data_IF_612242259523
#
_entry.id   IF_612242259523
#
_cell.length_a   1.000
_cell.length_b   1.000
_cell.length_c   1.000
_cell.angle_alpha   90.00
_cell.angle_beta   90.00
_cell.angle_gamma   90.00
#
_symmetry.space_group_name_H-M   'P 1'
#
loop_
_entity.id
_entity.type
_entity.pdbx_description
1 polymer ?
#
# COMPACT_ATOMS: atom_id res chain seq x y z
N UNK A 1 -12.70 15.32 -12.09
CA UNK A 1 -11.03 14.59 -11.19
C UNK A 1 -10.88 14.34 -12.47
N UNK A 2 -9.15 13.87 -13.00
CA UNK A 2 -8.19 12.87 -13.51
C UNK A 2 -8.43 11.28 -13.09
N UNK A 3 -8.43 10.89 -14.17
CA UNK A 3 -8.88 9.39 -14.09
C UNK A 3 -7.56 8.57 -13.32
N UNK A 4 -6.26 9.77 -13.09
CA UNK A 4 -5.06 9.29 -11.81
C UNK A 4 -5.27 9.21 -10.62
N UNK A 5 -6.42 10.35 -10.30
CA UNK A 5 -7.01 10.30 -9.09
C UNK A 5 -7.89 9.44 -8.60
N UNK A 6 -8.53 8.65 -9.14
CA UNK A 6 -9.45 7.54 -8.83
C UNK A 6 -8.89 6.12 -8.81
N UNK A 7 -7.83 6.53 -9.32
CA UNK A 7 -6.67 4.99 -8.79
C UNK A 7 -5.91 5.23 -7.80
N UNK A 8 -6.16 6.38 -6.80
CA UNK A 8 -4.93 6.34 -6.00
C UNK A 8 -5.98 5.68 -4.49
N UNK A 9 -5.51 4.62 -3.94
CA UNK A 9 -6.30 4.65 -2.43
C UNK A 9 -5.39 5.12 -1.24
N UNK A 10 -5.71 5.19 -0.38
CA UNK A 10 -4.96 5.45 0.95
C UNK A 10 -4.85 4.87 2.01
N UNK A 11 -3.43 4.79 2.13
CA UNK A 11 -3.21 3.73 3.50
C UNK A 11 -2.92 4.35 4.63
N UNK A 12 -3.50 3.82 5.91
CA UNK A 12 -3.26 4.06 7.09
C UNK A 12 -2.24 3.56 8.11
N UNK A 13 -1.30 3.26 7.59
CA UNK A 13 -0.01 2.39 7.86
C UNK A 13 0.62 4.04 8.86
N UNK A 14 0.52 4.89 8.32
CA UNK A 14 1.27 5.94 9.60
C UNK A 14 0.34 6.54 10.14
N UNK A 15 -0.98 6.03 10.30
CA UNK A 15 -1.89 6.50 11.21
C UNK A 15 -1.82 5.92 12.95
N UNK A 16 -1.98 6.71 13.86
CA UNK A 16 -2.46 6.24 15.18
C UNK A 16 -0.23 5.77 15.78
N UNK A 17 0.65 5.84 14.64
CA UNK A 17 2.36 6.12 15.23
C UNK A 17 2.61 6.80 16.03
N UNK A 18 1.75 8.10 17.12
CA UNK A 18 2.20 8.69 17.33
C UNK A 18 2.12 8.12 18.95
N UNK A 19 3.02 8.75 20.00
CA UNK A 19 3.45 7.85 21.23
C UNK A 19 2.28 8.74 21.95
N UNK A 20 2.06 8.41 23.33
CA UNK A 20 0.87 8.86 24.00
C UNK A 20 1.06 10.40 24.04
N UNK A 21 -0.20 10.93 23.43
CA UNK A 21 -0.50 12.12 22.96
C UNK A 21 -1.23 12.70 24.25
N UNK A 22 -1.08 14.39 24.81
CA UNK A 22 -2.26 15.22 25.43
C UNK A 22 -3.64 15.31 24.44
N UNK A 23 -4.62 15.19 25.43
CA UNK A 23 -5.53 15.82 24.79
C UNK A 23 -6.13 16.72 23.80
N UNK A 24 -5.18 17.52 23.82
CA UNK A 24 -5.09 18.57 22.96
C UNK A 24 -4.52 18.41 21.93
N UNK A 25 -3.73 17.49 21.72
CA UNK A 25 -2.49 17.13 20.28
C UNK A 25 -3.35 16.10 20.10
N UNK A 26 -4.19 15.35 20.38
CA UNK A 26 -5.46 14.42 20.04
C UNK A 26 -6.09 14.99 19.20
N UNK A 27 -6.74 15.59 20.41
CA UNK A 27 -8.02 16.74 19.00
C UNK A 27 -7.62 16.91 17.70
N UNK A 28 -6.45 17.72 18.11
CA UNK A 28 -5.21 18.34 16.24
C UNK A 28 -5.43 17.24 15.47
N UNK A 29 -4.76 15.86 16.05
CA UNK A 29 -4.60 14.98 15.24
C UNK A 29 -5.99 14.34 14.44
N UNK A 30 -7.18 14.27 15.50
CA UNK A 30 -8.27 13.69 14.59
C UNK A 30 -8.65 15.07 13.92
N UNK A 31 -8.60 16.09 14.16
CA UNK A 31 -9.11 17.15 13.27
C UNK A 31 -8.27 16.82 11.82
N UNK A 32 -6.83 16.95 12.21
CA UNK A 32 -6.00 16.73 10.57
C UNK A 32 -6.40 15.34 9.70
N UNK A 33 -6.75 14.65 10.75
CA UNK A 33 -7.05 13.05 9.85
C UNK A 33 -8.87 13.25 9.40
N UNK A 34 -8.96 14.15 9.93
CA UNK A 34 -11.01 14.74 9.01
C UNK A 34 -10.60 15.26 8.10
N UNK A 35 -9.69 15.90 7.88
CA UNK A 35 -9.48 16.96 7.28
C UNK A 35 -8.70 16.06 5.86
N UNK A 36 -7.56 15.05 6.33
CA UNK A 36 -7.35 14.05 4.94
C UNK A 36 -7.98 13.24 4.09
N UNK A 37 -9.47 12.81 5.04
CA UNK A 37 -10.25 11.88 4.69
C UNK A 37 -11.29 12.65 4.04
N UNK A 38 -11.49 13.65 4.30
CA UNK A 38 -12.80 14.47 3.10
C UNK A 38 -11.70 14.85 2.02
N UNK A 39 -10.72 15.46 1.89
CA UNK A 39 -9.38 15.96 0.98
C UNK A 39 -9.54 14.60 0.15
N UNK A 40 -9.30 13.28 0.57
CA UNK A 40 -9.39 12.27 -0.33
C UNK A 40 -10.70 11.65 -0.97
N UNK A 41 -11.93 11.91 -0.21
CA UNK A 41 -13.07 11.71 -0.30
C UNK A 41 -13.22 12.73 -1.75
N UNK A 42 -12.98 14.18 -1.91
CA UNK A 42 -13.40 15.06 -2.67
C UNK A 42 -12.40 14.90 -3.62
N UNK A 43 -11.51 14.23 -3.81
CA UNK A 43 -10.23 13.84 -4.79
C UNK A 43 -10.95 12.45 -5.80
N UNK A 44 -11.77 11.99 -4.96
CA UNK A 44 -12.71 10.62 -5.56
C UNK A 44 -11.60 9.34 -5.15
N UNK A 45 -11.15 9.47 -4.60
CA UNK A 45 -10.58 8.44 -3.58
C UNK A 45 -12.01 7.82 -3.06
N UNK A 46 -11.58 6.33 -3.16
CA UNK A 46 -13.05 5.53 -2.74
C UNK A 46 -12.34 4.15 -1.58
N UNK A 47 -10.87 4.22 -2.18
CA UNK A 47 -10.82 2.78 -1.35
C UNK A 47 -9.39 3.41 0.10
N UNK A 48 -9.59 2.69 0.87
CA UNK A 48 -9.04 2.53 2.30
C UNK A 48 -7.91 1.30 2.60
N UNK A 49 -6.60 1.45 2.32
CA UNK A 49 -5.98 0.33 3.11
C UNK A 49 -5.62 0.55 4.07
N UNK A 50 -6.14 -0.27 5.15
CA UNK A 50 -6.10 -0.53 6.67
C UNK A 50 -4.77 -1.31 7.26
N UNK A 51 -3.67 -0.94 7.78
CA UNK A 51 -2.73 -1.74 8.48
C UNK A 51 -3.38 -3.13 9.48
N UNK A 52 -2.76 -4.09 9.78
CA UNK A 52 -3.10 -4.94 10.40
C UNK A 52 -2.38 -4.26 12.47
N UNK A 53 -1.57 -3.62 12.19
CA UNK A 53 -1.28 -3.12 13.28
C UNK A 53 -0.47 -1.44 13.10
N UNK A 54 -1.23 -0.10 13.73
CA UNK A 54 -1.88 -0.98 15.40
C UNK A 54 -3.64 -0.48 14.85
N UNK A 55 -4.62 -1.62 15.83
CA UNK A 55 -5.60 -1.90 15.49
C UNK A 55 -6.01 -0.25 15.90
N UNK A 56 -5.73 0.65 16.25
CA UNK A 56 -6.03 2.22 16.39
C UNK A 56 -6.42 2.72 15.24
N UNK A 57 -5.45 2.11 13.94
CA UNK A 57 -5.47 2.45 12.78
C UNK A 57 -7.35 2.89 12.18
N UNK A 58 -7.74 1.30 12.49
CA UNK A 58 -9.01 1.33 12.13
C UNK A 58 -10.03 1.59 13.01
N UNK A 59 -9.89 2.12 14.29
CA UNK A 59 -10.63 2.63 14.99
C UNK A 59 -10.98 3.96 14.39
N UNK A 60 -9.78 4.70 14.06
CA UNK A 60 -9.21 6.24 13.58
C UNK A 60 -10.21 6.15 12.08
N UNK A 61 -10.10 5.38 11.42
CA UNK A 61 -11.04 4.98 9.91
C UNK A 61 -12.84 5.21 10.37
N UNK A 62 -12.94 4.11 11.07
CA UNK A 62 -14.21 4.43 11.94
C UNK A 62 -14.91 5.21 12.39
N UNK A 63 -14.30 6.14 13.17
CA UNK A 63 -14.94 7.10 13.85
C UNK A 63 -14.75 8.75 13.12
N UNK A 64 -13.29 8.87 12.34
CA UNK A 64 -13.27 10.02 11.29
C UNK A 64 -13.53 10.08 9.72
N UNK A 65 -13.69 9.01 9.08
CA UNK A 65 -13.93 8.66 7.89
C UNK A 65 -15.43 9.37 7.88
N UNK A 66 -15.62 10.41 6.60
CA UNK A 66 -17.33 10.72 6.14
C UNK A 66 -18.38 9.86 5.74
N UNK A 67 -18.99 9.84 6.57
CA UNK A 67 -19.96 8.24 6.64
C UNK A 67 -21.44 8.62 5.32
N UNK A 68 -21.02 9.81 5.21
CA UNK A 68 -21.89 10.47 3.69
C UNK A 68 -21.33 9.92 2.07
N UNK A 69 -19.93 9.70 2.26
CA UNK A 69 -19.48 9.27 1.00
C UNK A 69 -18.31 8.26 1.37
N UNK A 70 -19.15 6.83 1.91
CA UNK A 70 -17.87 6.08 2.60
C UNK A 70 -17.07 5.18 1.89
N UNK A 71 -16.15 4.91 2.18
CA UNK A 71 -14.93 4.45 1.73
C UNK A 71 -14.80 3.13 1.84
N UNK A 72 -14.52 2.00 0.98
CA UNK A 72 -14.67 0.89 0.67
C UNK A 72 -13.25 0.44 1.51
N UNK A 73 -13.29 -0.31 2.37
CA UNK A 73 -11.90 -0.78 3.33
C UNK A 73 -11.46 -1.99 3.17
N UNK A 74 -9.70 -2.03 3.17
CA UNK A 74 -9.48 -3.32 2.97
C UNK A 74 -8.60 -3.87 4.93
N UNK A 75 -9.22 -4.87 5.12
CA UNK A 75 -8.84 -5.17 6.56
C UNK A 75 -7.80 -6.30 6.19
N UNK A 76 -6.88 -6.39 7.32
CA UNK A 76 -5.36 -7.00 7.13
C UNK A 76 -5.71 -8.62 8.07
N UNK A 77 -5.00 -9.80 7.54
CA UNK A 77 -5.30 -10.97 8.68
C UNK A 77 -4.23 -10.28 9.87
N UNK A 78 -4.69 -11.33 11.23
CA UNK A 78 -3.50 -11.45 12.16
C UNK A 78 -2.31 -12.84 11.50
N UNK A 79 -1.34 -12.60 12.09
CA UNK A 79 0.07 -13.85 11.49
C UNK A 79 -0.64 -15.26 11.62
N UNK A 80 -0.79 -16.20 10.83
CA UNK A 80 -1.11 -17.48 11.00
C UNK A 80 -0.55 -18.33 12.29
N UNK A 81 0.45 -17.73 12.71
CA UNK A 81 1.98 -18.36 13.92
C UNK A 81 0.55 -18.43 14.92
N UNK A 82 -0.61 -16.89 15.21
CA UNK A 82 -1.00 -17.29 16.05
C UNK A 82 -2.58 -17.96 16.30
N UNK A 83 -2.61 -18.79 15.25
CA UNK A 83 -3.48 -20.20 14.83
C UNK A 83 -5.02 -19.57 14.10
N UNK A 84 -5.66 -20.42 13.57
CA UNK A 84 -6.96 -20.04 12.95
C UNK A 84 -7.88 -19.31 13.58
N UNK A 85 -7.90 -19.40 14.54
CA UNK A 85 -9.36 -18.59 15.74
C UNK A 85 -8.67 -16.93 15.51
N UNK A 86 -7.34 -16.91 15.61
CA UNK A 86 -7.02 -15.25 16.49
C UNK A 86 -7.45 -15.07 14.53
N UNK A 87 -6.50 -15.13 13.59
CA UNK A 87 -7.18 -14.91 12.47
C UNK A 87 -8.40 -14.35 12.15
N UNK A 88 -9.46 -15.72 12.81
CA UNK A 88 -11.41 -14.81 12.69
C UNK A 88 -11.53 -14.31 13.17
N UNK A 89 -10.98 -13.70 14.75
CA UNK A 89 -11.22 -13.13 16.14
C UNK A 89 -10.72 -11.76 15.45
N UNK A 90 -9.57 -11.69 14.43
CA UNK A 90 -9.13 -10.15 14.35
C UNK A 90 -10.08 -9.55 13.07
N UNK A 91 -10.16 -10.31 12.24
CA UNK A 91 -11.10 -10.38 10.85
C UNK A 91 -12.41 -9.21 11.20
N UNK A 92 -12.83 -10.35 12.64
CA UNK A 92 -14.14 -9.58 13.33
C UNK A 92 -14.01 -8.35 14.40
N UNK A 93 -12.83 -8.29 14.63
CA UNK A 93 -12.13 -6.79 15.61
C UNK A 93 -12.12 -5.91 14.49
N UNK A 94 -11.71 -6.15 13.25
CA UNK A 94 -11.38 -5.00 11.93
C UNK A 94 -12.78 -4.48 11.92
N UNK A 95 -13.68 -5.82 11.45
CA UNK A 95 -15.01 -4.82 11.14
C UNK A 95 -15.72 -3.73 12.40
N UNK A 96 -15.79 -4.39 13.55
CA UNK A 96 -16.30 -3.68 14.56
C UNK A 96 -14.86 -2.30 14.79
N UNK A 97 -14.17 -2.18 14.76
CA UNK A 97 -12.71 -1.38 14.79
C UNK A 97 -13.63 -0.17 13.40
N UNK A 98 -13.83 -0.72 12.14
CA UNK A 98 -14.53 0.17 10.92
C UNK A 98 -15.37 0.74 11.49
N UNK A 99 -16.67 -0.04 12.24
CA UNK A 99 -17.74 0.46 12.32
C UNK A 99 -18.90 -0.02 11.16
N UNK A 100 -18.02 -1.15 10.38
CA UNK A 100 -19.28 -1.73 9.21
C UNK A 100 -19.02 -2.99 9.53
N UNK A 101 -20.58 -2.98 8.95
CA UNK A 101 -21.16 -5.10 9.00
C UNK A 101 -20.45 -5.85 7.89
N UNK A 102 -19.72 -4.98 6.34
CA UNK A 102 -19.02 -6.08 5.90
C UNK A 102 -17.99 -4.89 5.44
N UNK A 103 -16.90 -5.31 5.26
CA UNK A 103 -15.51 -4.55 4.81
C UNK A 103 -15.23 -5.11 3.15
N UNK A 104 -15.37 -4.17 2.17
CA UNK A 104 -14.79 -4.35 0.47
C UNK A 104 -13.53 -5.86 0.68
N UNK A 105 -12.82 -5.86 1.46
CA UNK A 105 -11.58 -6.74 1.35
C UNK A 105 -11.29 -7.50 2.76
N UNK A 106 -10.91 -8.70 2.75
CA UNK A 106 -9.67 -9.24 3.91
C UNK A 106 -8.14 -9.57 3.11
N UNK A 107 -7.22 -9.37 3.53
CA UNK A 107 -6.20 -9.35 2.59
C UNK A 107 -4.99 -10.14 3.87
N UNK A 108 -4.14 -11.31 3.34
CA UNK A 108 -3.67 -12.35 3.77
C UNK A 108 -2.21 -11.23 4.13
N UNK A 109 -1.85 -10.87 5.31
CA UNK A 109 -0.85 -9.54 5.49
C UNK A 109 0.74 -10.43 4.81
N UNK A 110 1.06 -11.38 5.01
CA UNK A 110 2.26 -11.81 4.21
C UNK A 110 2.00 -13.38 3.85
N UNK A 111 2.33 -13.49 2.60
CA UNK A 111 2.14 -14.81 1.78
C UNK A 111 2.68 -15.82 2.19
N UNK A 112 3.92 -15.99 2.86
CA UNK A 112 4.70 -16.47 3.70
C UNK A 112 3.48 -17.60 4.55
N UNK A 113 2.50 -17.33 5.28
CA UNK A 113 1.54 -18.10 5.93
C UNK A 113 0.43 -18.75 5.06
N UNK A 114 0.44 -18.54 3.72
CA UNK A 114 -0.23 -19.27 2.50
C UNK A 114 0.62 -20.17 2.40
N UNK A 115 2.10 -19.99 2.08
CA UNK A 115 3.61 -21.10 1.67
C UNK A 115 3.48 -22.67 2.99
N UNK A 116 3.17 -22.14 3.81
CA UNK A 116 3.14 -22.76 5.02
C UNK A 116 2.40 -24.45 4.94
N UNK A 117 2.16 -25.16 5.88
CA UNK A 117 1.47 -26.43 5.55
C UNK A 117 0.30 -26.07 6.19
N UNK A 118 -0.15 -25.25 6.70
CA UNK A 118 -1.29 -24.89 7.41
C UNK A 118 -2.39 -23.74 6.28
N UNK A 119 -1.42 -23.27 5.39
CA UNK A 119 -1.91 -22.56 4.31
C UNK A 119 -3.11 -22.23 3.94
N UNK A 120 -3.38 -24.02 3.04
CA UNK A 120 -4.59 -24.49 2.61
C UNK A 120 -6.32 -24.19 3.62
N UNK A 121 -5.68 -24.56 4.76
CA UNK A 121 -6.89 -24.19 5.72
C UNK A 121 -7.24 -22.73 6.23
N UNK A 122 -6.20 -21.99 6.60
CA UNK A 122 -6.11 -20.10 6.05
C UNK A 122 -7.52 -19.60 5.16
N UNK A 123 -6.51 -20.24 3.94
CA UNK A 123 -7.53 -19.94 2.76
C UNK A 123 -9.07 -20.68 2.92
N UNK A 124 -9.14 -21.87 3.28
CA UNK A 124 -10.79 -21.84 3.35
C UNK A 124 -10.92 -21.37 4.58
N UNK A 125 -10.47 -20.84 5.70
CA UNK A 125 -11.04 -20.01 6.53
C UNK A 125 -11.13 -18.27 5.70
N UNK A 126 -10.79 -18.23 5.23
CA UNK A 126 -10.77 -16.69 4.56
C UNK A 126 -12.12 -16.83 3.66
N UNK A 127 -12.02 -17.74 3.17
CA UNK A 127 -13.70 -17.90 2.10
C UNK A 127 -14.25 -17.95 2.60
N UNK A 128 -14.75 -18.95 3.69
CA UNK A 128 -15.40 -18.88 4.97
C UNK A 128 -16.27 -17.61 5.33
N UNK A 129 -15.29 -16.82 5.68
CA UNK A 129 -15.76 -15.28 5.76
C UNK A 129 -15.91 -14.36 5.06
N UNK A 130 -15.86 -14.74 3.32
CA UNK A 130 -16.21 -14.39 2.78
C UNK A 130 -17.64 -14.61 2.37
N UNK A 131 -17.85 -15.61 2.36
CA UNK A 131 -19.31 -16.59 2.11
C UNK A 131 -20.60 -16.43 2.93
N UNK A 132 -19.75 -16.20 4.25
CA UNK A 132 -20.46 -15.35 5.94
C UNK A 132 -21.24 -14.26 5.06
N UNK A 133 -20.53 -13.32 4.58
CA UNK A 133 -20.96 -11.82 3.71
C UNK A 133 -20.26 -10.86 4.66
N UNK A 134 -18.98 -11.11 5.43
CA UNK A 134 -18.43 -10.13 6.02
C UNK A 134 -17.45 -9.86 5.25
N UNK A 135 -16.75 -10.25 4.22
CA UNK A 135 -16.08 -9.64 3.16
C UNK A 135 -16.54 -9.44 1.95
N UNK A 136 -16.05 -8.78 0.94
CA UNK A 136 -16.72 -8.98 -0.10
C UNK A 136 -15.38 -9.90 -1.51
N UNK A 137 -14.44 -9.78 -0.67
CA UNK A 137 -13.22 -10.02 -1.66
C UNK A 137 -12.26 -10.73 -0.74
N UNK A 138 -11.44 -11.45 -0.85
CA UNK A 138 -9.84 -12.20 -0.27
C UNK A 138 -9.07 -11.86 -1.20
N UNK A 139 -8.07 -11.44 -0.64
CA UNK A 139 -6.83 -10.94 -1.10
C UNK A 139 -5.50 -11.96 -0.55
N UNK A 140 -4.31 -11.48 -1.33
CA UNK A 140 -2.89 -11.61 -0.63
C UNK A 140 -1.88 -10.38 -1.19
N UNK A 141 -0.74 -10.21 0.34
CA UNK A 141 -0.30 -9.31 0.05
C UNK A 141 0.89 -9.96 0.09
N UNK A 142 1.71 -9.85 -1.14
CA UNK A 142 2.97 -10.31 -1.71
C UNK A 142 3.92 -10.00 -2.31
N UNK A 143 5.10 -10.13 -1.57
CA UNK A 143 6.69 -9.64 -2.49
C UNK A 143 7.07 -10.47 -4.28
N UNK A 144 8.28 -10.07 -4.74
CA UNK A 144 8.24 -11.31 -5.62
C UNK A 144 8.66 -12.35 -5.54
N UNK A 145 9.19 -12.40 -4.29
CA UNK A 145 9.97 -13.67 -3.61
C UNK A 145 9.37 -14.92 -3.19
N UNK A 146 7.84 -14.10 -2.93
CA UNK A 146 6.72 -15.15 -3.22
C UNK A 146 6.28 -15.72 -3.84
N UNK A 147 6.67 -15.93 -5.64
CA UNK A 147 5.85 -16.18 -6.34
C UNK A 147 4.61 -15.90 -6.82
N UNK A 148 4.26 -14.59 -6.80
CA UNK A 148 2.92 -13.97 -6.95
C UNK A 148 2.31 -14.98 -7.73
N UNK A 149 2.40 -14.97 -8.97
CA UNK A 149 1.24 -15.59 -10.02
C UNK A 149 1.69 -17.49 -9.99
N UNK A 150 2.11 -18.10 -9.08
CA UNK A 150 2.15 -19.28 -8.49
C UNK A 150 0.76 -19.32 -7.53
N UNK A 151 1.09 -18.54 -6.72
CA UNK A 151 0.05 -17.82 -5.38
C UNK A 151 -0.91 -17.63 -6.11
N UNK A 152 -1.64 -17.09 -7.11
CA UNK A 152 -2.55 -16.57 -7.89
C UNK A 152 -2.95 -17.70 -8.77
N UNK A 153 -2.32 -18.50 -8.99
CA UNK A 153 -2.96 -19.92 -10.01
C UNK A 153 -3.63 -20.68 -8.67
N UNK A 154 -2.78 -21.22 -7.51
CA UNK A 154 -3.07 -21.92 -6.47
C UNK A 154 -4.57 -21.53 -5.58
N UNK A 155 -4.74 -20.12 -5.30
CA UNK A 155 -5.51 -19.67 -4.61
C UNK A 155 -6.81 -18.90 -4.96
N UNK A 156 -6.14 -18.22 -6.13
CA UNK A 156 -7.53 -17.44 -7.05
C UNK A 156 -7.68 -16.29 -6.35
N UNK A 157 -6.45 -15.39 -5.39
CA UNK A 157 -7.35 -14.14 -4.76
C UNK A 157 -7.65 -13.59 -5.76
N UNK A 158 -8.77 -12.31 -5.20
CA UNK A 158 -9.79 -11.36 -5.89
C UNK A 158 -8.67 -10.85 -6.00
N UNK A 159 -7.49 -10.13 -5.52
CA UNK A 159 -7.07 -8.85 -4.80
C UNK A 159 -5.68 -9.65 -4.75
N UNK A 160 -4.46 -9.00 -5.59
CA UNK A 160 -3.46 -9.05 -4.81
C UNK A 160 -2.61 -7.52 -4.44
N UNK A 161 -1.61 -7.25 -3.67
CA UNK A 161 -1.02 -6.25 -3.37
C UNK A 161 0.45 -6.71 -3.20
N UNK A 162 1.24 -5.36 -4.19
CA UNK A 162 2.47 -5.72 -4.76
C UNK A 162 3.44 -4.80 -4.16
N UNK A 163 4.73 -4.93 -3.82
CA UNK A 163 5.53 -3.60 -3.85
C UNK A 163 5.86 -3.48 -5.09
N UNK A 164 5.85 -2.16 -5.59
CA UNK A 164 6.07 -1.52 -7.00
C UNK A 164 6.69 -0.28 -6.51
N UNK A 165 8.00 0.08 -7.53
CA UNK A 165 8.21 1.65 -7.33
C UNK A 165 9.21 2.27 -8.23
N UNK A 166 9.27 3.00 -8.68
CA UNK A 166 10.59 3.68 -9.61
C UNK A 166 11.82 2.94 -9.46
N UNK A 167 11.92 2.94 -8.00
CA UNK A 167 13.13 2.33 -8.01
C UNK A 167 13.56 0.54 -8.03
N UNK A 168 12.02 0.33 -8.01
CA UNK A 168 11.84 -1.06 -7.77
C UNK A 168 11.06 -1.64 -8.50
N UNK A 169 11.28 -2.12 -9.97
CA UNK A 169 10.50 -2.49 -11.39
C UNK A 169 10.60 -4.05 -11.12
N UNK A 170 11.42 -5.04 -10.36
CA UNK A 170 11.28 -6.14 -10.68
C UNK A 170 10.00 -6.85 -11.34
N UNK A 171 8.98 -6.41 -10.60
CA UNK A 171 7.84 -7.39 -10.79
C UNK A 171 7.37 -6.45 -12.16
N UNK A 172 7.17 -5.85 -12.34
CA UNK A 172 6.89 -4.95 -13.66
C UNK A 172 7.66 -5.73 -14.82
N UNK A 173 8.89 -5.46 -14.63
CA UNK A 173 10.31 -6.08 -15.56
C UNK A 173 9.83 -7.87 -16.09
N UNK A 174 9.49 -8.63 -14.92
CA UNK A 174 9.33 -9.69 -14.72
C UNK A 174 8.06 -10.24 -14.92
N UNK A 175 7.33 -8.94 -15.71
CA UNK A 175 5.96 -9.79 -16.39
C UNK A 175 4.69 -10.05 -15.20
N UNK A 176 4.80 -9.71 -13.95
CA UNK A 176 4.36 -10.27 -12.94
C UNK A 176 2.87 -9.44 -12.63
N UNK A 177 3.00 -8.20 -13.27
CA UNK A 177 1.84 -7.50 -13.21
C UNK A 177 0.76 -7.75 -14.09
N UNK A 178 1.32 -8.09 -15.56
CA UNK A 178 0.52 -8.45 -16.36
C UNK A 178 -0.32 -9.60 -16.15
N UNK A 179 1.24 -10.65 -16.32
CA UNK A 179 0.36 -12.02 -15.74
C UNK A 179 -0.96 -12.22 -15.09
N UNK A 180 -0.85 -11.40 -13.60
CA UNK A 180 -1.60 -11.41 -12.76
C UNK A 180 -3.27 -10.96 -13.51
N UNK A 181 -2.74 -9.47 -14.04
CA UNK A 181 -4.04 -9.45 -14.62
C UNK A 181 -4.90 -10.27 -15.40
N UNK A 182 -4.00 -10.65 -16.33
CA UNK A 182 -4.28 -11.99 -17.51
C UNK A 182 -5.20 -13.20 -16.50
N UNK A 183 -4.88 -13.00 -15.23
CA UNK A 183 -5.94 -14.73 -14.29
C UNK A 183 -6.54 -13.38 -13.74
N UNK A 184 -6.78 -12.38 -14.08
CA UNK A 184 -8.28 -11.83 -13.35
C UNK A 184 -8.58 -10.99 -12.14
N UNK A 185 -6.75 -11.27 -11.47
CA UNK A 185 -6.50 -10.47 -10.15
C UNK A 185 -6.34 -9.36 -10.54
N UNK A 186 -7.04 -8.32 -9.56
CA UNK A 186 -7.02 -7.01 -8.93
C UNK A 186 -5.74 -7.02 -8.33
N UNK A 187 -4.97 -5.57 -9.50
CA UNK A 187 -3.48 -6.00 -8.56
C UNK A 187 -3.82 -3.97 -8.03
N UNK A 188 -2.97 -4.65 -6.95
CA UNK A 188 -2.82 -3.36 -5.98
C UNK A 188 -1.45 -3.01 -5.96
N UNK A 189 -0.83 -1.82 -6.10
CA UNK A 189 0.41 -1.33 -5.90
C UNK A 189 0.45 -0.68 -4.82
N UNK A 190 1.39 -1.01 -3.71
CA UNK A 190 1.97 -0.75 -2.35
C UNK A 190 3.35 -0.06 -2.26
N UNK A 191 3.30 0.53 -1.45
CA UNK A 191 5.59 1.12 -1.11
C UNK A 191 6.10 1.44 -2.03
N UNK A 192 4.87 2.30 -3.10
CA UNK A 192 5.39 2.99 -4.34
C UNK A 192 6.40 4.00 -3.72
N UNK A 193 6.43 4.71 -3.08
CA UNK A 193 7.95 5.89 -2.58
C UNK A 193 9.25 4.81 -1.67
N UNK A 194 9.45 3.48 -1.65
CA UNK A 194 10.40 2.78 -1.02
C UNK A 194 10.58 3.30 0.14
N UNK A 195 9.79 3.29 0.85
CA UNK A 195 9.99 3.78 2.52
C UNK A 195 10.87 5.19 2.43
N UNK A 196 10.49 6.18 0.91
CA UNK A 196 10.82 7.35 1.37
C UNK A 196 12.52 8.01 0.76
N UNK A 197 13.14 6.57 0.45
CA UNK A 197 14.56 6.49 -0.10
C UNK A 197 14.20 8.15 -0.94
N UNK A 198 13.67 7.90 -1.95
CA UNK A 198 14.31 9.20 -2.74
C UNK A 198 13.76 10.14 -2.22
N UNK A 199 13.51 10.77 -1.04
CA UNK A 199 13.42 12.03 -0.36
C UNK A 199 14.44 11.73 0.68
N UNK A 200 15.32 11.10 0.51
CA UNK A 200 16.23 11.30 2.19
C UNK A 200 17.45 12.03 1.14
N UNK A 201 18.40 13.03 1.67
CA UNK A 201 19.60 13.47 1.63
C UNK A 201 20.43 12.44 1.25
N UNK A 202 21.32 12.88 0.20
CA UNK A 202 22.10 12.25 0.22
C UNK A 202 23.46 12.06 1.29
N UNK A 203 23.65 13.01 1.98
CA UNK A 203 24.30 12.50 3.91
C UNK A 203 23.27 11.81 4.59
N UNK A 204 22.03 11.73 4.09
CA UNK A 204 21.25 11.45 5.47
C UNK A 204 20.99 9.54 4.95
N UNK A 205 21.76 9.21 3.59
CA UNK A 205 21.56 7.82 3.63
C UNK A 205 22.01 6.35 4.91
N UNK A 206 21.65 5.61 5.36
CA UNK A 206 21.99 4.85 5.91
C UNK A 206 22.77 4.05 5.72
N UNK A 207 24.17 3.55 6.55
CA UNK A 207 25.52 3.03 6.31
C UNK A 207 24.83 1.59 5.51
N UNK A 208 24.04 1.00 5.29
CA UNK A 208 23.77 0.04 4.56
C UNK A 208 23.40 -0.12 3.24
N UNK A 209 22.86 1.31 2.96
CA UNK A 209 22.35 2.04 1.74
C UNK A 209 23.58 3.09 1.10
N UNK A 210 24.80 3.17 1.49
CA UNK A 210 25.64 3.93 1.07
C UNK A 210 25.90 4.12 -0.43
N UNK A 211 26.23 2.45 -0.72
CA UNK A 211 26.65 1.80 -2.24
C UNK A 211 24.88 2.39 -3.26
N UNK A 212 24.36 2.45 -2.87
CA UNK A 212 23.33 2.77 -3.68
C UNK A 212 22.94 4.39 -3.87
N UNK A 213 24.07 4.97 -2.74
CA UNK A 213 24.13 7.31 -2.79
C UNK A 213 24.41 7.14 -4.54
N UNK A 214 25.68 6.90 -5.16
CA UNK A 214 25.97 7.28 -6.53
C UNK A 214 24.97 7.45 -7.22
N UNK A 215 23.70 6.37 -7.43
CA UNK A 215 22.74 5.75 -8.30
C UNK A 215 21.51 6.78 -8.17
N UNK A 216 21.16 6.88 -6.66
CA UNK A 216 20.37 7.80 -6.68
C UNK A 216 20.69 9.58 -6.33
N UNK A 217 21.29 9.85 -6.29
CA UNK A 217 21.90 11.02 -6.90
C UNK A 217 21.73 11.01 -8.47
N UNK A 218 21.99 9.90 -8.98
CA UNK A 218 22.18 10.24 -10.34
C UNK A 218 20.51 10.39 -11.19
N UNK A 219 20.08 9.40 -10.04
CA UNK A 219 18.64 9.82 -10.75
C UNK A 219 17.56 10.76 -10.40
N UNK A 220 18.42 11.16 -9.04
CA UNK A 220 17.28 12.08 -8.82
C UNK A 220 17.68 13.54 -9.60
N UNK A 221 18.96 13.84 -10.57
CA UNK A 221 19.46 14.50 -11.23
C UNK A 221 18.59 14.25 -12.68
N UNK A 222 18.31 13.20 -13.25
CA UNK A 222 17.80 12.77 -14.25
C UNK A 222 16.13 13.80 -14.02
N UNK A 223 15.93 13.23 -12.88
CA UNK A 223 14.15 13.63 -12.42
C UNK A 223 13.92 15.22 -12.66
N UNK A 224 15.13 15.67 -12.28
CA UNK A 224 14.86 17.30 -12.01
C UNK A 224 15.45 18.02 -13.71
N UNK A 225 16.74 17.59 -14.55
CA UNK A 225 16.80 17.85 -15.75
C UNK A 225 15.30 17.55 -16.51
N UNK A 226 14.56 16.43 -16.38
CA UNK A 226 13.14 16.46 -16.90
C UNK A 226 12.22 17.85 -16.69
N UNK A 227 12.92 18.51 -15.74
CA UNK A 227 11.51 19.27 -15.19
C UNK A 227 10.49 19.04 -14.18
N UNK A 228 11.26 17.47 -13.41
CA UNK A 228 10.34 16.89 -12.35
C UNK A 228 10.65 16.72 -11.22
N UNK A 229 10.21 16.47 -9.85
CA UNK A 229 10.90 16.47 -8.88
C UNK A 229 10.10 14.82 -8.37
N UNK A 230 10.79 14.09 -7.24
CA UNK A 230 11.00 12.62 -7.13
C UNK A 230 9.42 11.83 -6.78
N UNK A 231 8.36 12.84 -5.90
CA UNK A 231 7.29 12.81 -5.95
C UNK A 231 6.11 12.33 -7.26
N UNK A 232 6.48 13.49 -7.83
CA UNK A 232 6.10 13.78 -9.28
C UNK A 232 6.34 12.34 -9.87
N UNK A 233 7.62 12.12 -10.33
CA UNK A 233 8.27 10.72 -10.68
C UNK A 233 7.77 9.70 -10.27
N UNK A 234 7.58 9.54 -8.90
CA UNK A 234 7.29 8.03 -8.14
C UNK A 234 5.52 7.68 -8.51
N UNK A 235 4.97 8.74 -8.68
CA UNK A 235 3.46 8.72 -9.25
C UNK A 235 3.08 8.78 -10.20
N UNK A 236 3.82 9.36 -11.07
CA UNK A 236 3.26 8.72 -12.81
C UNK A 236 3.86 7.37 -13.09
N UNK A 237 5.27 6.99 -12.38
CA UNK A 237 5.49 5.62 -12.87
C UNK A 237 4.53 4.67 -12.59
N UNK A 238 3.94 4.99 -11.03
CA UNK A 238 2.95 3.76 -10.44
C UNK A 238 2.24 3.90 -10.87
N UNK A 239 0.93 5.09 -11.83
CA UNK A 239 -0.08 4.91 -12.17
C UNK A 239 0.07 5.00 -13.51
N UNK A 240 1.20 4.87 -14.51
CA UNK A 240 1.49 4.10 -15.97
C UNK A 240 0.88 2.84 -16.11
N UNK A 241 1.66 2.24 -14.70
CA UNK A 241 1.39 1.14 -14.87
C UNK A 241 -0.39 0.49 -15.59
N UNK A 242 -0.44 -0.03 -16.08
CA UNK A 242 -2.04 -0.28 -16.80
C UNK A 242 -2.45 -1.47 -15.86
N UNK A 243 -1.59 -2.50 -15.41
CA UNK A 243 -2.32 -3.47 -14.75
C UNK A 243 -2.92 -3.35 -13.25
N UNK A 244 -2.36 -2.41 -12.65
CA UNK A 244 -2.70 -2.23 -11.71
C UNK A 244 -4.11 -1.15 -11.74
N UNK A 245 -4.86 -1.80 -10.57
CA UNK A 245 -6.09 -0.97 -10.60
C UNK A 245 -6.09 -0.08 -9.17
N UNK A 246 -5.27 -0.05 -8.43
CA UNK A 246 -5.20 0.74 -7.36
C UNK A 246 -3.69 0.98 -7.10
N UNK A 247 -3.26 2.52 -6.52
CA UNK A 247 -1.93 2.64 -6.32
C UNK A 247 -2.39 3.58 -4.69
N UNK A 248 -1.91 2.29 -3.60
CA UNK A 248 -1.71 2.79 -2.34
C UNK A 248 -0.72 3.43 -1.61
N UNK A 249 -1.18 4.64 -1.82
CA UNK A 249 -0.66 5.98 -0.87
C UNK A 249 -0.55 5.49 0.73
N UNK A 250 0.55 5.94 1.26
CA UNK A 250 0.41 6.40 2.93
C UNK A 250 0.78 7.68 2.71
N UNK A 251 0.07 8.37 3.71
CA UNK A 251 0.21 9.76 4.47
C UNK A 251 -0.22 10.08 5.70
N UNK A 252 1.13 10.51 6.42
CA UNK A 252 0.84 11.32 7.94
C UNK A 252 0.19 12.59 8.26
N UNK A 253 -0.30 13.17 6.88
CA UNK A 253 -0.67 14.73 7.38
C UNK A 253 -1.88 15.08 5.52
N UNK A 254 -2.72 16.04 5.96
CA UNK A 254 -3.63 16.30 4.82
C UNK A 254 -2.52 17.23 3.66
N UNK A 255 -1.04 18.13 4.15
CA UNK A 255 -0.38 18.82 3.33
C UNK A 255 0.32 17.47 2.92
N UNK A 256 0.75 16.04 2.83
CA UNK A 256 1.25 15.36 2.38
C UNK A 256 0.20 14.89 1.31
N UNK A 257 -0.99 14.62 2.06
CA UNK A 257 -2.09 14.14 0.73
C UNK A 257 -2.41 14.96 -0.45
N UNK A 258 -2.11 16.59 -0.29
CA UNK A 258 -2.20 17.45 -1.20
C UNK A 258 -1.20 17.65 -1.79
N UNK A 259 0.23 17.28 -1.42
CA UNK A 259 1.42 17.24 -2.26
C UNK A 259 1.12 16.14 -3.13
N UNK A 260 0.89 14.99 -2.76
CA UNK A 260 0.56 13.50 -3.75
C UNK A 260 -0.50 13.85 -4.49
N UNK A 261 -1.88 14.26 -3.91
CA UNK A 261 -2.78 14.96 -5.56
C UNK A 261 -2.17 15.84 -6.48
N UNK A 262 -1.21 16.75 -5.95
CA UNK A 262 -0.90 17.76 -6.75
C UNK A 262 -0.33 17.27 -7.87
N UNK A 263 0.90 15.99 -7.47
CA UNK A 263 1.62 15.46 -8.13
C UNK A 263 1.11 14.33 -9.21
N UNK A 264 0.02 13.74 -8.74
CA UNK A 264 -0.75 12.74 -9.93
C UNK A 264 -1.29 13.77 -10.92
N UNK A 265 -2.09 14.95 -10.58
CA UNK A 265 -2.44 15.48 -11.43
C UNK A 265 -1.37 15.96 -12.71
N UNK A 266 -0.13 16.36 -11.85
CA UNK A 266 0.60 16.84 -12.82
C UNK A 266 1.33 16.04 -14.20
N UNK A 267 1.38 16.54 -15.51
CA UNK A 267 1.58 15.49 -16.47
C UNK A 267 3.13 14.98 -16.15
N UNK A 268 3.11 13.50 -16.58
CA UNK A 268 4.00 12.70 -16.46
C UNK A 268 5.37 13.06 -16.79
N UNK A 269 6.22 12.79 -16.94
CA UNK A 269 7.81 13.46 -16.94
C UNK A 269 8.00 12.97 -17.79
N UNK A 270 8.93 13.23 -18.86
CA UNK A 270 9.68 12.18 -20.14
C UNK A 270 10.80 11.75 -19.25
N UNK A 271 10.98 10.12 -19.12
CA UNK A 271 11.53 9.58 -18.46
C UNK A 271 11.65 8.31 -19.28
N UNK A 272 13.00 8.05 -19.22
CA UNK A 272 13.24 6.42 -19.47
C UNK A 272 13.17 5.63 -17.77
N UNK A 273 11.67 5.16 -17.68
CA UNK A 273 11.95 4.64 -16.38
C UNK A 273 12.21 3.48 -16.12
N UNK A 274 12.73 3.02 -17.15
CA UNK A 274 13.51 1.44 -16.70
C UNK A 274 15.27 1.66 -16.83
N UNK A 275 15.83 2.77 -16.99
CA UNK A 275 17.33 3.13 -16.21
C UNK A 275 17.02 3.45 -14.76
N UNK A 276 15.50 4.41 -14.57
CA UNK A 276 15.48 4.79 -12.74
C UNK A 276 15.64 3.63 -11.69
N UNK A 277 15.87 2.13 -12.30
CA UNK A 277 15.63 1.62 -11.24
C UNK A 277 16.94 1.17 -10.32
N UNK A 278 17.00 0.69 -9.36
CA UNK A 278 18.28 0.02 -8.50
C UNK A 278 18.41 -1.00 -8.62
N UNK A 279 19.07 -1.55 -8.71
CA UNK A 279 19.65 -3.30 -9.55
C UNK A 279 18.77 -4.01 -7.72
N UNK A 280 18.51 -5.22 -8.35
CA UNK A 280 18.41 -6.82 -6.90
C UNK A 280 19.02 -6.53 -6.04
N UNK A 281 19.83 -6.37 -5.58
CA UNK A 281 21.18 -6.21 -4.57
C UNK A 281 20.68 -5.03 -3.76
N UNK A 282 20.74 -4.16 -4.50
CA UNK A 282 20.48 -2.36 -3.88
C UNK A 282 18.89 -2.72 -3.03
N UNK A 283 18.19 -2.78 -3.66
CA UNK A 283 16.94 -2.89 -3.61
C UNK A 283 16.34 -4.29 -2.39
N UNK A 284 17.44 -5.30 -2.12
CA UNK A 284 17.37 -6.11 -0.93
C UNK A 284 17.76 -5.40 0.35
N UNK A 285 19.05 -4.66 -0.06
CA UNK A 285 19.35 -3.88 1.12
C UNK A 285 18.91 -2.83 1.74
N UNK A 286 17.80 -1.99 0.73
CA UNK A 286 16.37 -1.08 1.27
C UNK A 286 15.69 -2.13 1.91
N UNK A 287 14.95 -3.34 2.08
CA UNK A 287 14.32 -3.97 2.14
C UNK A 287 14.77 -4.49 3.83
N UNK A 288 16.26 -5.04 4.03
CA UNK A 288 16.41 -5.00 5.58
C UNK A 288 16.13 -4.37 6.44
N UNK A 289 16.89 -2.99 6.19
CA UNK A 289 16.79 -1.55 6.39
C UNK A 289 15.67 -1.09 7.25
N UNK A 290 14.36 -1.29 6.35
CA UNK A 290 13.49 -1.03 6.34
C UNK A 290 12.51 -1.80 7.19
N UNK A 291 13.01 -2.92 8.00
CA UNK A 291 12.70 -4.17 8.54
C UNK A 291 13.70 -3.54 9.91
N UNK A 292 13.96 -3.06 9.94
CA UNK A 292 15.42 -2.95 11.26
C UNK A 292 15.29 -1.73 12.25
#
# INVERSE_FOLDING_TARGET
MSAAESRLALSTAHFGRHGVLTPARARQFDAELRGAFALAADAGMTLIDTSADPAEAEALVGRLAPRERPFRTIAKTAPLAAGLAAVEARAQKSLRNLGVPRAHALVVSEAEDLLGPDGDALWRTLLGLRDAGLFEKIGVSARLEDAPAALARRYKPDIMQLPVSLLDQRLVSGGELQTLAELGVEVHLRSIFLQGLMFLPSDGLPPALAEAGPRLSRIRREIAEAGADPLQAALAFALSQSAAAQVIVGVASQAELRAILAAAAAPAPDLDWQALSLNAQEVEHVGLWAAA
#
